data_IF_546128534558
#
_entry.id   IF_546128534558
#
_cell.length_a   1.000
_cell.length_b   1.000
_cell.length_c   1.000
_cell.angle_alpha   90.00
_cell.angle_beta   90.00
_cell.angle_gamma   90.00
#
_symmetry.space_group_name_H-M   'P 1'
#
loop_
_entity.id
_entity.type
_entity.pdbx_description
1 polymer ?
#
# COMPACT_ATOMS: atom_id res chain seq x y z
N UNK A 1 -7.85 -2.04 -20.76
CA UNK A 1 -8.16 -0.79 -19.93
C UNK A 1 -6.67 -0.06 -20.02
N UNK A 2 -7.12 1.18 -20.82
CA UNK A 2 -5.99 2.26 -20.80
C UNK A 2 -5.04 2.40 -19.61
N UNK A 3 -3.68 2.46 -19.09
CA UNK A 3 -3.16 2.82 -18.00
C UNK A 3 -2.93 4.42 -17.90
N UNK A 4 -3.46 4.87 -16.75
CA UNK A 4 -3.61 6.34 -16.28
C UNK A 4 -2.57 7.24 -16.75
N UNK A 5 -1.40 6.53 -17.03
CA UNK A 5 -0.20 7.12 -17.42
C UNK A 5 -0.19 7.38 -18.94
N UNK A 6 -0.76 6.36 -19.86
CA UNK A 6 -1.07 6.63 -20.94
C UNK A 6 -2.25 7.74 -21.43
N UNK A 7 -3.31 7.78 -20.96
CA UNK A 7 -4.09 8.69 -20.94
C UNK A 7 -3.95 10.07 -20.56
N UNK A 8 -2.99 10.70 -19.52
CA UNK A 8 -2.68 11.61 -19.46
C UNK A 8 -1.73 12.24 -20.52
N UNK A 9 -0.85 11.51 -21.00
CA UNK A 9 0.25 11.28 -22.22
C UNK A 9 -0.70 11.66 -23.67
N UNK A 10 -1.74 11.73 -23.62
CA UNK A 10 -2.80 11.65 -24.87
C UNK A 10 -3.11 12.98 -24.40
N UNK A 11 -3.66 13.12 -23.38
CA UNK A 11 -4.57 14.53 -22.97
C UNK A 11 -3.51 15.71 -23.21
N UNK A 12 -1.93 15.35 -22.73
CA UNK A 12 -1.05 16.48 -23.26
C UNK A 12 -0.43 16.41 -24.34
N UNK A 13 -0.98 15.70 -25.07
CA UNK A 13 -0.89 15.60 -26.90
C UNK A 13 -1.62 15.92 -27.55
N UNK A 14 -2.95 16.13 -27.23
CA UNK A 14 -3.88 16.35 -27.89
C UNK A 14 -4.42 17.65 -27.28
N UNK A 15 -3.36 18.16 -26.12
CA UNK A 15 -3.66 20.08 -26.22
C UNK A 15 -4.63 20.13 -25.09
N UNK A 16 -5.40 19.07 -24.35
CA UNK A 16 -6.53 19.46 -23.49
C UNK A 16 -6.26 19.54 -22.26
N UNK A 17 -4.62 19.05 -21.66
CA UNK A 17 -4.05 19.59 -20.64
C UNK A 17 -2.38 20.55 -20.71
N UNK A 18 -2.46 21.61 -19.95
CA UNK A 18 -1.03 21.91 -20.49
C UNK A 18 0.07 20.97 -19.88
N UNK A 19 0.89 20.62 -20.03
CA UNK A 19 2.40 19.79 -19.53
C UNK A 19 2.49 19.81 -18.01
N UNK A 20 2.12 21.13 -17.30
CA UNK A 20 2.65 21.25 -15.89
C UNK A 20 1.62 20.89 -15.41
N UNK A 21 -0.06 20.63 -16.00
CA UNK A 21 -1.41 19.94 -15.24
C UNK A 21 -1.13 18.33 -15.48
N UNK A 22 -0.24 17.88 -16.75
CA UNK A 22 -0.09 16.39 -16.44
C UNK A 22 1.24 16.09 -15.71
N UNK A 23 2.00 16.72 -15.39
CA UNK A 23 2.97 16.56 -14.50
C UNK A 23 2.37 16.85 -12.84
N UNK A 24 1.52 17.46 -12.81
CA UNK A 24 0.97 17.52 -11.63
C UNK A 24 -0.41 16.14 -11.25
N UNK A 25 -0.75 15.74 -12.55
CA UNK A 25 -1.25 14.20 -12.09
C UNK A 25 -0.67 13.01 -12.12
N UNK A 26 0.31 13.20 -12.65
CA UNK A 26 1.25 12.05 -12.83
C UNK A 26 1.96 11.80 -11.02
N UNK A 27 2.23 13.42 -10.67
CA UNK A 27 3.25 13.09 -9.70
C UNK A 27 1.90 13.08 -8.20
N UNK A 28 0.81 13.50 -8.21
CA UNK A 28 -0.50 12.46 -6.94
C UNK A 28 -0.61 10.95 -7.71
N UNK A 29 -0.40 10.56 -8.91
CA UNK A 29 -0.14 9.16 -8.58
C UNK A 29 1.08 8.22 -8.42
N UNK A 30 2.19 9.04 -8.36
CA UNK A 30 3.43 8.55 -7.90
C UNK A 30 3.57 8.81 -6.45
N UNK A 31 2.72 10.23 -5.82
CA UNK A 31 2.49 9.70 -4.20
C UNK A 31 1.78 8.98 -3.72
N UNK A 32 0.97 8.42 -4.33
CA UNK A 32 0.00 7.30 -3.89
C UNK A 32 0.95 6.00 -4.14
N UNK A 33 1.96 6.15 -5.28
CA UNK A 33 2.49 5.16 -5.44
C UNK A 33 4.30 4.54 -4.31
N UNK A 34 4.34 6.19 -3.57
CA UNK A 34 5.34 5.80 -2.67
C UNK A 34 4.55 4.72 -1.60
N UNK A 35 3.68 3.64 -1.72
CA UNK A 35 3.15 2.75 -1.20
C UNK A 35 3.55 2.07 -0.01
N UNK A 36 2.86 1.73 1.23
CA UNK A 36 3.91 0.48 1.63
C UNK A 36 3.25 -0.40 1.12
N UNK A 37 4.87 -1.32 0.97
CA UNK A 37 4.93 -2.49 0.28
C UNK A 37 4.88 -3.37 1.21
N UNK A 38 4.17 -4.35 1.31
CA UNK A 38 3.21 -5.62 1.86
C UNK A 38 4.28 -6.57 1.71
N UNK A 39 5.10 -7.58 2.67
CA UNK A 39 5.94 -8.81 2.18
C UNK A 39 5.90 -9.38 3.64
N UNK A 40 5.36 -10.85 3.24
CA UNK A 40 5.88 -11.76 4.49
C UNK A 40 7.73 -12.41 4.56
N UNK A 41 7.80 -12.00 5.60
CA UNK A 41 9.39 -11.96 5.97
C UNK A 41 9.70 -14.01 6.38
N UNK A 42 11.15 -14.13 6.17
CA UNK A 42 11.30 -15.90 6.26
C UNK A 42 10.63 -16.10 7.56
N UNK A 43 10.72 -15.20 8.94
CA UNK A 43 10.16 -15.60 10.13
C UNK A 43 8.50 -15.79 10.34
N UNK A 44 7.98 -15.40 9.25
CA UNK A 44 6.44 -15.32 9.16
C UNK A 44 5.80 -14.01 9.60
N UNK A 45 6.76 -13.18 9.74
CA UNK A 45 6.42 -11.72 10.34
C UNK A 45 5.59 -10.98 9.10
N UNK A 46 4.76 -9.95 9.41
CA UNK A 46 4.13 -8.90 8.43
C UNK A 46 5.51 -7.70 7.88
N UNK A 47 5.97 -7.73 7.17
CA UNK A 47 7.11 -6.47 6.55
C UNK A 47 6.85 -5.97 5.55
N UNK A 48 6.82 -4.22 6.43
CA UNK A 48 6.20 -3.15 5.97
C UNK A 48 7.59 -2.73 5.18
N UNK A 49 7.38 -1.93 4.27
CA UNK A 49 8.49 -1.28 3.32
C UNK A 49 7.97 -0.46 2.65
N UNK A 50 8.96 0.53 2.32
CA UNK A 50 8.41 2.08 1.79
C UNK A 50 8.19 2.86 2.61
N UNK A 51 7.82 2.83 3.87
CA UNK A 51 7.02 3.69 5.02
C UNK A 51 8.19 4.01 5.48
N UNK A 52 9.94 4.03 5.69
CA UNK A 52 10.96 4.12 6.28
C UNK A 52 12.07 3.47 5.59
N UNK A 53 13.04 4.34 5.81
CA UNK A 53 14.68 3.51 4.81
C UNK A 53 14.86 1.85 5.59
N UNK A 54 14.51 1.49 7.09
CA UNK A 54 14.61 0.17 7.15
C UNK A 54 13.02 -0.49 7.16
N UNK A 55 12.78 -1.24 7.11
CA UNK A 55 11.43 -1.75 6.79
C UNK A 55 11.20 -2.40 8.76
N UNK A 56 9.89 -2.60 8.60
CA UNK A 56 9.15 -3.18 9.76
C UNK A 56 8.59 -4.26 9.65
N UNK A 57 9.26 -5.04 10.53
CA UNK A 57 8.71 -6.53 10.77
C UNK A 57 7.75 -6.81 11.99
N UNK A 58 6.95 -6.81 12.31
CA UNK A 58 5.53 -7.41 12.82
C UNK A 58 4.94 -8.59 12.84
N UNK A 59 4.62 -9.41 13.90
CA UNK A 59 3.35 -10.51 14.25
C UNK A 59 2.28 -10.07 13.75
N UNK A 60 1.74 -10.86 12.80
CA UNK A 60 -0.06 -10.35 12.90
C UNK A 60 -0.79 -10.16 14.04
N UNK A 61 -0.63 -11.18 14.92
CA UNK A 61 -0.92 -10.60 16.53
C UNK A 61 -1.00 -9.97 17.29
N UNK A 62 0.36 -9.28 17.46
CA UNK A 62 0.97 -7.77 17.52
C UNK A 62 0.74 -7.11 17.07
N UNK A 63 0.42 -6.67 15.61
CA UNK A 63 -0.38 -5.84 15.01
C UNK A 63 -1.51 -5.60 15.32
N UNK A 64 -2.48 -6.61 15.39
CA UNK A 64 -3.83 -6.74 15.36
C UNK A 64 -3.73 -5.90 17.24
N UNK A 65 -3.12 -6.78 18.00
CA UNK A 65 -3.25 -6.09 19.43
C UNK A 65 -2.83 -4.27 19.61
N UNK A 66 -1.86 -4.10 18.72
CA UNK A 66 -1.42 -2.45 18.82
C UNK A 66 -3.04 -1.80 18.36
N UNK A 67 -3.47 -2.55 17.21
CA UNK A 67 -4.71 -1.69 16.47
C UNK A 67 -5.67 -1.58 17.41
N UNK A 68 -6.03 -2.52 17.85
CA UNK A 68 -6.97 -2.96 19.59
C UNK A 68 -6.74 -1.96 20.47
N UNK A 69 -5.51 -1.39 20.91
CA UNK A 69 -5.16 -0.43 21.63
C UNK A 69 -5.47 0.53 21.26
N UNK A 70 -4.49 1.05 20.07
CA UNK A 70 -4.63 2.39 19.46
C UNK A 70 -5.89 3.30 19.02
N UNK A 71 -6.58 2.39 18.75
CA UNK A 71 -7.79 2.87 17.36
C UNK A 71 -9.33 2.44 18.39
N UNK A 72 -10.46 3.10 18.08
CA UNK A 72 -11.56 2.87 18.79
C UNK A 72 -12.40 1.38 17.91
N UNK A 73 -13.26 0.98 18.89
CA UNK A 73 -14.43 -0.23 18.03
C UNK A 73 -14.67 0.21 16.90
N UNK A 74 -14.89 -0.74 16.10
CA UNK A 74 -14.83 -0.31 14.70
C UNK A 74 -14.62 0.04 13.38
N UNK A 75 -12.70 -0.28 13.94
CA UNK A 75 -11.65 -0.37 12.81
C UNK A 75 -11.42 -1.77 11.97
N UNK A 76 -11.23 -1.61 10.59
CA UNK A 76 -11.32 -2.77 9.75
C UNK A 76 -9.56 -1.92 8.79
N UNK A 77 -8.83 -3.31 8.53
CA UNK A 77 -8.21 -3.34 7.41
C UNK A 77 -8.37 -2.61 6.13
N UNK A 78 -7.66 -2.13 5.58
CA UNK A 78 -7.49 -1.54 4.66
C UNK A 78 -7.58 -2.72 2.96
N UNK A 79 -8.68 -2.68 2.11
CA UNK A 79 -8.36 -4.48 1.52
C UNK A 79 -7.31 -3.96 0.78
N UNK A 80 -6.40 -3.74 0.56
CA UNK A 80 -4.93 -4.14 0.30
C UNK A 80 -4.44 -5.11 1.04
N UNK A 81 -4.66 -4.68 2.52
CA UNK A 81 -4.18 -5.41 3.47
C UNK A 81 -4.94 -6.61 4.13
N UNK A 82 -6.45 -6.95 3.88
CA UNK A 82 -7.07 -8.00 3.71
C UNK A 82 -6.73 -9.07 2.54
N UNK A 83 -6.62 -8.35 1.44
CA UNK A 83 -5.91 -9.20 0.02
C UNK A 83 -4.92 -9.80 0.51
N UNK A 84 -3.82 -8.65 0.85
CA UNK A 84 -2.33 -9.55 1.49
C UNK A 84 -2.84 -10.57 2.42
N UNK A 85 -3.15 -10.30 3.48
CA UNK A 85 -3.50 -11.34 4.60
C UNK A 85 -4.03 -12.48 4.07
N UNK A 86 -5.25 -12.79 2.98
CA UNK A 86 -6.05 -13.83 2.53
C UNK A 86 -4.58 -14.78 1.50
N UNK A 87 -3.92 -14.23 0.85
CA UNK A 87 -3.24 -14.68 -0.12
C UNK A 87 -1.81 -15.13 0.78
N UNK A 88 -1.57 -14.91 1.61
CA UNK A 88 -0.28 -15.18 2.36
C UNK A 88 -1.06 -16.05 3.85
N UNK A 89 -2.27 -16.07 4.02
CA UNK A 89 -2.67 -16.73 5.31
C UNK A 89 -1.82 -18.02 5.98
N UNK A 90 -1.31 -19.27 4.69
CA UNK A 90 -0.45 -20.28 5.51
C UNK A 90 1.18 -19.43 5.42
N UNK A 91 1.56 -18.44 5.07
CA UNK A 91 3.13 -17.83 5.59
C UNK A 91 2.95 -17.30 6.93
N UNK A 92 1.80 -16.39 7.38
CA UNK A 92 1.54 -15.93 7.98
C UNK A 92 1.39 -16.39 9.77
N UNK A 93 2.75 -16.06 10.40
CA UNK A 93 2.80 -16.77 11.37
C UNK A 93 1.68 -16.29 12.69
N UNK A 94 0.88 -16.83 13.32
CA UNK A 94 -0.14 -16.65 14.36
C UNK A 94 0.12 -16.99 15.36
N UNK A 95 1.14 -15.97 16.60
CA UNK A 95 1.32 -16.66 17.33
C UNK A 95 0.68 -16.49 18.85
N UNK A 96 0.37 -17.39 19.72
CA UNK A 96 -0.23 -17.01 20.46
C UNK A 96 0.37 -15.75 21.56
#
# INVERSE_FOLDING_TARGET
MTDLSTKVLQDVAAGLITPSEGAILLKKQQEKTKGVILKVTPKGCIGIYGLRRMPISIYYTELTSILNYVLSEGWEYSDDMNTFLKENDDRIKKTK
#
